data_IF_710413849547
#
_entry.id   IF_710413849547
#
_cell.length_a   1.000
_cell.length_b   1.000
_cell.length_c   1.000
_cell.angle_alpha   90.00
_cell.angle_beta   90.00
_cell.angle_gamma   90.00
#
_symmetry.space_group_name_H-M   'P 1'
#
loop_
_entity.id
_entity.type
_entity.pdbx_description
1 polymer ?
#
# COMPACT_ATOMS: atom_id res chain seq x y z
N UNK A 1 1.39 20.11 -6.59
CA UNK A 1 0.48 20.14 -5.33
C UNK A 1 0.27 21.66 -5.10
N UNK A 2 1.24 22.40 -4.89
CA UNK A 2 1.13 23.87 -4.29
C UNK A 2 -0.46 24.80 -4.42
N UNK A 3 -0.97 24.48 -5.65
CA UNK A 3 -2.01 25.35 -5.94
C UNK A 3 -3.31 24.39 -5.35
N UNK A 4 -3.53 23.92 -4.67
CA UNK A 4 -4.64 22.68 -3.70
C UNK A 4 -4.49 23.09 -2.24
N UNK A 5 -5.51 23.56 -1.97
CA UNK A 5 -5.33 23.96 -0.30
C UNK A 5 -5.71 22.52 0.07
N UNK A 6 -6.27 21.30 -0.14
CA UNK A 6 -6.76 20.13 0.39
C UNK A 6 -6.06 18.84 -0.65
N UNK A 7 -5.90 17.97 -0.54
CA UNK A 7 -5.64 16.77 -1.49
C UNK A 7 -5.75 15.70 0.00
N UNK A 8 -7.05 14.74 -1.03
CA UNK A 8 -7.13 13.36 -0.70
C UNK A 8 -6.10 12.56 -1.32
N UNK A 9 -5.33 11.96 -0.07
CA UNK A 9 -4.37 10.70 -0.04
C UNK A 9 -5.08 10.08 -0.32
N UNK A 10 -5.52 9.09 -1.49
CA UNK A 10 -5.98 7.83 -1.43
C UNK A 10 -5.06 6.83 -1.19
N UNK A 11 -5.36 5.72 -0.14
CA UNK A 11 -4.37 4.51 0.26
C UNK A 11 -5.11 2.92 -0.37
N UNK A 12 -4.28 2.95 -1.70
CA UNK A 12 -5.39 1.05 -1.72
C UNK A 12 -4.05 -0.19 -1.79
N UNK A 13 -4.14 -1.05 -1.70
CA UNK A 13 -3.49 -2.00 -2.19
C UNK A 13 -4.27 -3.49 -3.41
N UNK A 14 -3.35 -3.34 -4.60
CA UNK A 14 -3.65 -4.30 -5.77
C UNK A 14 -2.60 -5.25 -5.58
N UNK A 15 -3.23 -6.25 -6.64
CA UNK A 15 -2.46 -7.21 -6.93
C UNK A 15 -2.06 -7.64 -8.27
N UNK A 16 -1.11 -7.81 -8.44
CA UNK A 16 -0.32 -8.10 -10.03
C UNK A 16 -0.11 -9.21 -10.04
N UNK A 17 -0.77 -9.94 -10.83
CA UNK A 17 -1.18 -11.82 -11.23
C UNK A 17 -0.49 -11.63 -12.46
N UNK A 18 0.26 -12.85 -12.35
CA UNK A 18 1.09 -13.26 -13.42
C UNK A 18 1.17 -14.86 -13.69
N UNK A 19 -0.05 -14.89 -13.26
CA UNK A 19 -0.55 -16.57 -13.45
C UNK A 19 0.54 -17.54 -12.55
N UNK A 20 0.40 -18.97 -13.12
CA UNK A 20 1.24 -19.41 -12.78
C UNK A 20 2.54 -19.85 -13.54
N UNK A 21 3.27 -19.10 -13.89
CA UNK A 21 4.42 -19.53 -14.39
C UNK A 21 5.26 -18.98 -13.79
N UNK A 22 5.86 -20.32 -13.59
CA UNK A 22 6.72 -20.84 -12.72
C UNK A 22 8.33 -20.19 -12.83
N UNK A 23 8.57 -19.90 -14.02
CA UNK A 23 9.87 -19.61 -14.45
C UNK A 23 10.40 -18.30 -14.38
N UNK A 24 9.68 -17.66 -13.93
CA UNK A 24 9.65 -15.56 -13.66
C UNK A 24 10.06 -15.86 -12.23
N UNK A 25 10.97 -15.26 -11.82
CA UNK A 25 12.13 -15.18 -10.60
C UNK A 25 11.63 -13.83 -10.06
N UNK A 26 11.67 -13.63 -8.57
CA UNK A 26 11.04 -12.33 -8.19
C UNK A 26 9.90 -12.22 -7.99
N UNK A 27 9.08 -13.41 -7.88
CA UNK A 27 7.62 -12.65 -7.92
C UNK A 27 6.92 -13.77 -6.05
N UNK A 28 6.25 -13.63 -5.42
CA UNK A 28 5.57 -13.82 -4.54
C UNK A 28 4.18 -14.56 -4.55
N UNK A 29 3.92 -15.31 -3.08
CA UNK A 29 2.56 -15.66 -3.01
C UNK A 29 1.56 -14.41 -3.23
N UNK A 30 0.44 -14.74 -3.95
CA UNK A 30 -0.63 -13.84 -3.71
C UNK A 30 -1.47 -14.41 -2.87
N UNK A 31 -3.25 -13.59 -2.90
CA UNK A 31 -4.15 -14.25 -2.26
C UNK A 31 -4.85 -15.22 -2.43
N UNK A 32 -4.54 -15.86 -3.70
CA UNK A 32 -4.78 -17.24 -4.57
C UNK A 32 -3.57 -17.84 -4.07
N UNK A 33 -3.84 -18.40 -3.58
CA UNK A 33 -2.65 -19.43 -3.26
C UNK A 33 -1.93 -19.88 -4.39
N UNK A 34 -2.66 -20.60 -5.78
CA UNK A 34 -1.87 -20.33 -7.10
C UNK A 34 -1.33 -19.76 -7.29
N UNK A 35 -1.82 -18.52 -7.50
CA UNK A 35 -1.32 -17.43 -8.12
C UNK A 35 0.27 -16.34 -7.74
N UNK A 36 0.72 -16.42 -8.58
CA UNK A 36 1.85 -15.40 -8.45
C UNK A 36 1.86 -14.55 -8.71
N UNK A 37 2.88 -13.01 -8.00
CA UNK A 37 2.36 -11.96 -8.25
C UNK A 37 3.03 -11.13 -7.26
N UNK A 38 2.67 -9.81 -7.51
CA UNK A 38 3.25 -8.40 -6.72
C UNK A 38 2.17 -8.11 -6.22
N UNK A 39 2.43 -7.25 -4.48
CA UNK A 39 1.51 -6.55 -4.09
C UNK A 39 2.01 -4.91 -4.70
N UNK A 40 1.01 -4.09 -4.66
CA UNK A 40 1.39 -2.79 -5.14
C UNK A 40 0.36 -1.90 -4.08
N UNK A 41 1.23 -1.10 -3.33
CA UNK A 41 0.61 -0.47 -2.32
C UNK A 41 0.42 0.82 -2.21
N UNK A 42 -0.55 1.88 -3.57
CA UNK A 42 -0.36 3.54 -4.08
C UNK A 42 -0.78 4.39 -2.72
N UNK A 43 -0.50 5.68 -2.76
CA UNK A 43 -0.89 6.53 -1.70
C UNK A 43 -1.04 7.57 -3.26
N UNK A 44 -2.55 7.68 -3.86
CA UNK A 44 -2.62 8.26 -5.05
C UNK A 44 -3.62 9.52 -4.70
N UNK A 45 -3.08 11.04 -5.06
CA UNK A 45 -3.42 12.13 -4.91
C UNK A 45 -4.58 12.25 -5.36
N UNK A 46 -5.48 13.07 -4.99
CA UNK A 46 -7.02 13.33 -5.63
C UNK A 46 -7.01 15.14 -5.12
N UNK A 47 -7.59 15.72 -5.90
CA UNK A 47 -7.91 17.54 -5.36
C UNK A 47 -9.43 17.27 -4.61
N UNK A 48 -9.41 17.86 -3.60
CA UNK A 48 -10.66 18.06 -2.99
C UNK A 48 -12.46 17.91 -4.21
N UNK A 49 -12.19 18.06 -5.55
CA UNK A 49 -13.00 18.17 -6.50
C UNK A 49 -12.80 16.92 -7.21
N UNK A 50 -12.28 16.06 -6.80
CA UNK A 50 -11.85 14.52 -7.52
C UNK A 50 -11.15 14.71 -8.87
N UNK A 51 -10.16 15.68 -8.74
CA UNK A 51 -9.37 15.68 -10.15
C UNK A 51 -7.80 14.93 -9.64
N UNK A 52 -7.46 14.29 -10.73
CA UNK A 52 -6.14 13.44 -10.19
C UNK A 52 -5.32 14.08 -10.37
N UNK A 53 -4.36 14.19 -9.06
CA UNK A 53 -3.09 15.32 -8.84
C UNK A 53 -1.87 13.98 -9.58
N UNK A 54 -2.00 12.50 -9.48
CA UNK A 54 -1.03 11.68 -9.33
C UNK A 54 -0.42 10.74 -8.07
N UNK A 55 0.31 9.91 -8.52
CA UNK A 55 0.41 8.89 -7.48
C UNK A 55 2.09 8.93 -6.75
N UNK A 56 1.82 9.45 -4.99
CA UNK A 56 2.99 10.33 -4.32
C UNK A 56 4.14 9.23 -3.97
N UNK A 57 2.88 7.75 -3.79
CA UNK A 57 3.95 7.30 -3.36
C UNK A 57 3.46 5.20 -4.09
N UNK A 58 4.19 4.49 -4.20
CA UNK A 58 3.90 2.79 -4.72
C UNK A 58 5.02 2.22 -3.87
N UNK A 59 4.40 1.33 -2.99
CA UNK A 59 5.18 0.02 -2.55
C UNK A 59 4.88 -0.70 -3.14
N UNK A 60 6.03 -1.87 -3.69
CA UNK A 60 5.77 -3.02 -4.37
C UNK A 60 6.70 -4.14 -3.62
N UNK A 61 6.24 -5.33 -3.41
CA UNK A 61 6.90 -6.36 -3.09
C UNK A 61 6.24 -7.45 -3.77
N UNK A 62 6.86 -8.48 -3.52
CA UNK A 62 6.96 -9.96 -3.45
C UNK A 62 6.43 -10.19 -2.45
N UNK A 63 5.18 -11.18 -1.72
CA UNK A 63 5.24 -11.64 -0.46
C UNK A 63 5.69 -12.60 -0.01
N UNK A 64 7.10 -12.95 0.70
CA UNK A 64 6.99 -14.26 1.30
C UNK A 64 5.95 -15.15 1.73
N UNK A 65 6.64 -16.76 1.41
CA UNK A 65 5.41 -17.33 1.88
C UNK A 65 5.65 -17.77 3.25
N UNK A 66 4.91 -16.80 4.20
CA UNK A 66 4.79 -16.81 5.18
C UNK A 66 3.96 -18.14 5.59
N UNK A 67 4.70 -18.69 6.61
CA UNK A 67 3.49 -19.88 6.75
C UNK A 67 2.75 -19.09 8.15
N UNK A 68 1.55 -18.97 7.64
CA UNK A 68 0.58 -17.98 8.17
C UNK A 68 0.43 -19.06 9.75
N UNK A 69 1.43 -18.53 10.59
CA UNK A 69 1.30 -19.36 11.92
C UNK A 69 0.09 -18.26 12.33
N UNK A 70 -1.02 -19.16 12.54
CA UNK A 70 -2.03 -18.49 12.49
C UNK A 70 -2.29 -18.41 14.44
N UNK A 71 -2.81 -17.63 15.01
CA UNK A 71 -2.09 -17.62 16.50
C UNK A 71 -1.57 -16.13 17.45
N UNK A 72 -1.26 -16.95 18.08
CA UNK A 72 -0.33 -15.38 19.30
C UNK A 72 0.44 -14.99 18.85
N UNK A 73 1.23 -15.65 18.45
CA UNK A 73 2.73 -14.88 17.62
C UNK A 73 2.62 -14.43 16.41
N UNK A 74 1.91 -14.08 15.66
CA UNK A 74 1.34 -13.16 14.63
C UNK A 74 0.71 -12.10 15.45
N UNK A 75 0.21 -11.89 16.12
CA UNK A 75 -0.47 -10.61 17.17
C UNK A 75 0.43 -10.22 17.44
N UNK A 76 1.36 -10.61 18.58
CA UNK A 76 2.90 -10.49 18.94
C UNK A 76 3.81 -9.58 17.80
N UNK A 77 4.11 -9.84 16.61
CA UNK A 77 4.60 -9.41 16.10
C UNK A 77 4.30 -8.04 16.25
N UNK A 78 5.46 -7.11 16.22
CA UNK A 78 5.74 -5.51 15.90
C UNK A 78 4.69 -5.26 14.55
N UNK A 79 4.36 -4.04 14.93
CA UNK A 79 3.40 -3.55 13.37
C UNK A 79 5.01 -3.17 12.51
N UNK A 80 5.60 -2.79 12.76
CA UNK A 80 6.66 -2.57 11.78
C UNK A 80 7.30 -4.30 10.46
N UNK A 81 6.88 -4.77 11.20
CA UNK A 81 7.10 -6.56 11.02
C UNK A 81 5.94 -6.88 10.04
N UNK A 82 4.77 -6.28 10.41
CA UNK A 82 3.78 -6.66 9.66
C UNK A 82 3.78 -5.70 8.19
N UNK A 83 2.50 -6.56 6.88
CA UNK A 83 2.58 -5.79 6.21
C UNK A 83 1.59 -4.94 6.36
N UNK A 84 0.66 -5.06 6.90
CA UNK A 84 -0.04 -3.37 7.53
C UNK A 84 0.74 -2.02 7.69
N UNK A 85 2.25 -2.56 8.24
CA UNK A 85 2.85 -1.52 8.57
C UNK A 85 3.16 -0.40 7.18
N UNK A 86 2.44 -1.08 5.47
CA UNK A 86 2.36 0.20 4.62
C UNK A 86 1.49 1.42 5.07
N UNK A 87 0.56 0.97 5.35
CA UNK A 87 -0.71 1.91 5.60
C UNK A 87 0.43 3.39 6.37
N UNK A 88 1.15 3.30 7.25
CA UNK A 88 1.71 4.39 7.97
C UNK A 88 2.78 4.78 7.34
N UNK A 89 3.78 3.85 7.00
CA UNK A 89 4.61 4.28 5.61
C UNK A 89 4.00 5.46 4.71
N UNK A 90 2.47 5.23 4.04
CA UNK A 90 2.48 6.15 3.03
C UNK A 90 1.31 7.20 3.55
N UNK A 91 1.43 7.40 5.00
CA UNK A 91 0.94 8.12 5.84
C UNK A 91 1.76 8.90 6.14
N UNK A 92 3.26 8.84 6.81
CA UNK A 92 4.07 9.44 7.12
C UNK A 92 4.51 10.29 5.82
N UNK A 93 5.00 9.50 4.51
CA UNK A 93 5.54 9.89 3.16
C UNK A 93 4.94 10.82 2.72
N UNK A 94 2.97 10.94 2.70
CA UNK A 94 2.38 11.84 2.82
C UNK A 94 2.82 13.54 3.36
N UNK A 95 3.36 13.41 4.47
CA UNK A 95 3.49 14.41 5.34
C UNK A 95 4.76 15.10 5.35
N UNK A 96 6.04 14.10 4.83
CA UNK A 96 7.13 14.54 4.41
C UNK A 96 7.19 15.21 2.36
N UNK A 97 6.34 14.81 1.97
CA UNK A 97 6.20 14.99 0.50
C UNK A 97 5.27 16.43 0.18
N UNK A 98 3.92 16.46 1.03
CA UNK A 98 3.41 17.69 1.20
C UNK A 98 3.83 18.89 1.80
N UNK A 99 4.30 19.69 1.40
CA UNK A 99 4.28 21.10 2.55
C UNK A 99 3.19 21.75 3.00
N UNK A 100 3.40 22.80 3.83
CA UNK A 100 2.41 23.40 4.53
C UNK A 100 2.10 24.94 3.39
N UNK A 101 0.87 25.06 3.46
CA UNK A 101 -0.54 25.25 4.23
C UNK A 101 -1.39 24.07 3.27
N UNK A 102 -1.14 23.07 2.73
CA UNK A 102 -1.97 21.99 2.14
C UNK A 102 -2.64 21.17 3.30
N UNK A 103 -3.51 21.29 3.67
CA UNK A 103 -4.23 19.84 4.44
C UNK A 103 -4.70 18.72 3.47
N UNK A 104 -3.63 17.60 3.94
CA UNK A 104 -4.07 16.31 3.28
C UNK A 104 -5.21 15.87 4.28
N UNK A 105 -5.67 14.79 3.62
CA UNK A 105 -6.76 13.93 4.62
C UNK A 105 -6.21 12.12 4.16
N UNK A 106 -6.05 11.48 4.62
CA UNK A 106 -5.67 10.21 4.21
C UNK A 106 -6.85 9.77 4.27
N UNK A 107 -7.15 8.86 2.66
CA UNK A 107 -9.00 8.02 2.62
C UNK A 107 -8.37 6.62 2.64
N UNK A 108 -8.81 5.67 3.12
CA UNK A 108 -8.40 4.42 3.25
C UNK A 108 -10.08 3.76 3.62
N UNK A 109 -9.76 2.52 3.25
CA UNK A 109 -10.93 1.43 3.67
C UNK A 109 -10.43 0.67 4.55
N UNK A 110 -11.50 -0.55 5.49
CA UNK A 110 -11.44 -0.71 6.18
C UNK A 110 -10.78 -2.07 5.88
N UNK A 111 -9.53 -2.59 5.98
CA UNK A 111 -8.64 -3.65 5.79
C UNK A 111 -8.77 -4.05 7.12
N UNK A 112 -8.47 -5.87 6.65
CA UNK A 112 -8.41 -6.83 8.14
C UNK A 112 -7.05 -7.12 8.23
#
# INVERSE_FOLDING_TARGET
>A
MAAEKIVLAVQDTTELNFGKRTKKQGLGSLSSPDAKGLFVHSVFCVSSLGVPLGVLHQKVWARKKIKRTGGYADRMRSISEKESQRWLEGLKLTQEWIEQPVQVVTVADRRK
#
